data_IF_812071635066
#
_entry.id   IF_812071635066
#
_cell.length_a   1.000
_cell.length_b   1.000
_cell.length_c   1.000
_cell.angle_alpha   90.00
_cell.angle_beta   90.00
_cell.angle_gamma   90.00
#
_symmetry.space_group_name_H-M   'P 1'
#
loop_
_entity.id
_entity.type
_entity.pdbx_description
1 polymer ?
#
# COMPACT_ATOMS: atom_id res chain seq x y z
N UNK A 1 -22.44 5.35 -3.86
CA UNK A 1 -21.98 4.22 -3.36
C UNK A 1 -20.62 3.86 -4.46
N UNK A 2 -19.57 3.81 -3.29
CA UNK A 2 -18.42 3.52 -3.86
C UNK A 2 -18.11 2.28 -4.46
N UNK A 3 -18.15 1.82 -5.89
CA UNK A 3 -18.02 0.40 -6.62
C UNK A 3 -16.26 -0.12 -6.14
N UNK A 4 -16.41 -1.09 -5.50
CA UNK A 4 -14.85 -2.06 -5.19
C UNK A 4 -14.68 -2.67 -6.34
N UNK A 5 -13.80 -2.77 -6.37
CA UNK A 5 -12.88 -4.00 -7.75
C UNK A 5 -11.96 -4.59 -7.15
N UNK A 6 -11.89 -5.69 -7.73
CA UNK A 6 -10.96 -6.96 -7.49
C UNK A 6 -9.68 -6.35 -8.15
N UNK A 7 -8.30 -6.36 -7.54
CA UNK A 7 -7.01 -6.32 -8.54
C UNK A 7 -6.03 -6.90 -7.68
N UNK A 8 -5.34 -7.51 -8.24
CA UNK A 8 -4.13 -8.21 -8.30
C UNK A 8 -3.14 -7.53 -7.40
N UNK A 9 -2.19 -7.68 -6.20
CA UNK A 9 -1.30 -7.33 -5.51
C UNK A 9 -0.19 -6.85 -6.41
N UNK A 10 0.22 -7.21 -7.31
CA UNK A 10 1.01 -7.21 -8.44
C UNK A 10 0.77 -6.02 -8.87
N UNK A 11 -0.35 -5.67 -9.63
CA UNK A 11 -0.59 -4.60 -10.51
C UNK A 11 -1.12 -3.21 -9.33
N UNK A 12 -0.75 -3.38 -8.21
CA UNK A 12 -1.33 -2.25 -7.56
C UNK A 12 -0.06 -1.17 -7.63
N UNK A 13 -0.59 0.36 -7.66
CA UNK A 13 0.49 1.21 -7.15
C UNK A 13 -0.34 2.76 -7.10
N UNK A 14 0.77 3.42 -6.65
CA UNK A 14 -0.40 4.94 -5.98
C UNK A 14 -1.23 4.58 -5.05
N UNK A 15 -2.34 4.90 -5.56
CA UNK A 15 -4.00 4.95 -4.25
C UNK A 15 -4.06 3.93 -3.67
N UNK A 16 -4.29 3.49 -4.98
CA UNK A 16 -4.41 1.56 -4.82
C UNK A 16 -3.76 0.82 -3.92
N UNK A 17 -2.65 1.32 -4.07
CA UNK A 17 -1.65 0.42 -2.98
C UNK A 17 -1.63 0.88 -1.64
N UNK A 18 -1.71 2.17 -1.96
CA UNK A 18 -1.90 3.04 -0.04
C UNK A 18 -3.25 2.58 0.54
N UNK A 19 -4.31 2.45 -0.44
CA UNK A 19 -5.72 1.72 0.67
C UNK A 19 -5.12 0.66 0.43
N UNK A 20 -4.86 -0.45 -0.06
CA UNK A 20 -4.77 -1.65 0.31
C UNK A 20 -3.72 -2.02 1.76
N UNK A 21 -2.89 -1.25 1.99
CA UNK A 21 -1.94 -1.33 2.74
C UNK A 21 -2.36 -0.66 3.97
N UNK A 22 -3.37 0.62 3.86
CA UNK A 22 -4.06 0.82 5.32
C UNK A 22 -5.33 -0.18 5.65
N UNK A 23 -5.63 -0.77 4.70
CA UNK A 23 -7.00 -1.93 5.07
C UNK A 23 -5.76 -3.05 5.96
N UNK A 24 -4.44 -3.60 5.19
CA UNK A 24 -3.74 -4.58 5.91
C UNK A 24 -3.00 -4.08 7.35
N UNK A 25 -3.04 -2.57 7.28
CA UNK A 25 -2.82 -2.15 8.98
C UNK A 25 -4.16 -2.00 9.55
N UNK A 26 -5.19 -2.11 9.12
CA UNK A 26 -6.33 -2.60 10.30
C UNK A 26 -7.11 -1.34 10.35
N UNK A 27 -6.97 -0.05 9.16
CA UNK A 27 -7.27 0.86 9.24
C UNK A 27 -8.86 0.82 9.00
N UNK A 28 -9.70 1.76 8.94
CA UNK A 28 -11.69 1.16 9.28
C UNK A 28 -11.72 2.69 8.29
N UNK A 29 -12.92 2.76 7.05
CA UNK A 29 -13.37 3.22 6.24
C UNK A 29 -14.26 4.48 6.97
N UNK A 30 -13.87 5.28 6.42
CA UNK A 30 -14.96 6.79 6.93
C UNK A 30 -16.28 6.04 6.12
N UNK A 31 -16.94 6.70 7.23
CA UNK A 31 -18.91 5.86 6.84
C UNK A 31 -19.44 6.92 5.22
N UNK A 32 -18.73 8.13 5.46
CA UNK A 32 -19.22 9.66 4.89
C UNK A 32 -18.62 9.62 3.43
N UNK A 33 -16.95 9.29 3.65
CA UNK A 33 -16.22 9.55 2.72
C UNK A 33 -15.64 8.61 2.31
N UNK A 34 -15.74 7.37 1.47
CA UNK A 34 -14.84 5.98 0.98
C UNK A 34 -13.61 5.77 0.45
N UNK A 35 -13.17 6.84 0.18
CA UNK A 35 -11.76 7.69 -0.19
C UNK A 35 -10.69 8.25 0.85
N UNK A 36 -11.36 8.10 2.15
CA UNK A 36 -10.61 8.59 3.37
C UNK A 36 -10.66 7.17 4.66
N UNK A 37 -9.81 7.24 5.14
CA UNK A 37 -9.97 6.36 6.30
C UNK A 37 -9.38 6.29 7.60
N UNK A 38 -9.98 6.24 8.43
CA UNK A 38 -9.23 6.01 10.17
C UNK A 38 -8.54 5.25 10.18
N UNK A 39 -7.04 6.04 10.27
CA UNK A 39 -5.56 6.04 11.53
C UNK A 39 -6.25 4.79 12.49
N UNK A 40 -5.88 3.79 13.03
CA UNK A 40 -6.14 3.13 14.26
C UNK A 40 -6.45 3.81 15.53
N UNK A 41 -5.67 4.89 15.43
CA UNK A 41 -5.19 5.84 16.26
C UNK A 41 -6.11 6.73 16.77
N UNK A 42 -7.28 7.10 15.45
CA UNK A 42 -8.39 7.91 15.47
C UNK A 42 -8.45 8.82 14.96
N UNK A 43 -7.21 9.15 13.70
CA UNK A 43 -7.36 10.12 12.91
C UNK A 43 -7.48 9.98 11.74
N UNK A 44 -8.35 10.98 10.90
CA UNK A 44 -9.13 10.89 9.48
C UNK A 44 -7.33 11.13 8.46
N UNK A 45 -7.06 10.37 7.87
CA UNK A 45 -6.03 10.29 6.95
C UNK A 45 -6.77 9.74 4.86
N UNK A 46 -6.41 10.78 4.34
CA UNK A 46 -6.63 10.61 2.80
C UNK A 46 -6.01 9.79 2.46
N UNK A 47 -6.24 9.12 1.59
CA UNK A 47 -5.68 7.95 0.58
C UNK A 47 -6.09 8.56 -0.78
N UNK A 48 -6.61 9.37 -0.85
CA UNK A 48 -7.22 9.96 -2.56
C UNK A 48 -6.33 10.61 -3.25
N UNK A 49 -5.67 11.10 -4.47
CA UNK A 49 -5.13 11.96 -5.34
C UNK A 49 -5.26 13.20 -4.75
N UNK A 50 -6.90 13.60 -4.04
CA UNK A 50 -6.95 14.75 -3.41
C UNK A 50 -6.23 15.10 -2.17
N UNK A 51 -5.93 14.18 -1.86
CA UNK A 51 -4.92 13.93 -0.58
C UNK A 51 -3.35 14.21 -0.74
N UNK A 52 -2.87 13.80 -2.06
CA UNK A 52 -2.04 14.14 -2.61
C UNK A 52 -1.42 15.75 -2.75
N UNK A 53 -2.68 16.34 -3.58
CA UNK A 53 -2.70 17.37 -4.24
C UNK A 53 -2.73 18.75 -2.35
N UNK A 54 -3.12 18.33 -1.61
CA UNK A 54 -3.07 18.85 -0.36
C UNK A 54 -2.15 18.88 0.26
N UNK A 55 -1.37 17.64 0.01
CA UNK A 55 0.15 17.91 0.94
C UNK A 55 -0.17 16.59 2.31
N UNK A 56 -1.63 15.83 2.39
CA UNK A 56 -1.49 15.79 4.09
C UNK A 56 -2.35 14.18 3.19
N UNK A 57 -1.99 13.07 4.23
CA UNK A 57 -2.07 11.43 3.81
C UNK A 57 -1.81 10.61 4.06
N UNK A 58 -2.18 9.17 4.17
CA UNK A 58 -1.51 7.70 3.46
C UNK A 58 -0.80 7.28 2.29
N UNK A 59 0.47 7.55 2.29
CA UNK A 59 1.00 7.53 1.40
C UNK A 59 2.68 6.33 1.62
N UNK A 60 2.18 5.50 1.98
CA UNK A 60 2.95 4.72 2.77
C UNK A 60 4.29 4.75 1.30
N UNK A 61 3.45 3.65 -0.10
CA UNK A 61 4.28 3.17 -1.48
C UNK A 61 5.19 4.32 -1.55
N UNK A 62 5.00 5.71 -1.22
CA UNK A 62 5.80 6.59 -2.09
C UNK A 62 6.40 7.95 -0.67
N UNK A 63 6.02 7.47 0.22
CA UNK A 63 6.27 8.43 1.64
C UNK A 63 7.52 7.47 2.75
N UNK A 64 8.39 7.50 2.70
CA UNK A 64 9.84 7.23 3.50
C UNK A 64 9.51 7.47 5.09
N UNK A 65 8.97 8.61 5.32
CA UNK A 65 8.50 8.40 6.76
C UNK A 65 7.11 7.75 7.35
N UNK A 66 6.59 7.34 6.24
CA UNK A 66 5.63 5.96 6.94
C UNK A 66 5.58 5.02 6.00
N UNK A 67 6.41 4.90 4.92
CA UNK A 67 6.85 3.74 4.08
C UNK A 67 7.68 2.62 5.29
N UNK A 68 8.76 3.65 5.71
CA UNK A 68 9.79 3.41 5.92
C UNK A 68 9.35 2.66 8.03
N UNK A 69 8.85 3.39 8.07
CA UNK A 69 7.82 2.83 9.91
C UNK A 69 7.61 1.45 9.76
N UNK A 70 6.68 1.14 8.51
CA UNK A 70 5.79 -0.01 8.39
C UNK A 70 7.13 -0.98 8.31
N UNK A 71 8.14 -0.62 7.32
CA UNK A 71 9.22 -2.42 7.33
C UNK A 71 9.64 -1.85 8.43
N UNK A 72 10.06 -1.13 9.32
CA UNK A 72 10.66 -1.59 10.82
C UNK A 72 9.55 -2.36 12.16
N UNK A 73 8.46 -1.84 11.74
CA UNK A 73 7.15 -2.19 12.30
C UNK A 73 6.53 -3.89 12.30
N UNK A 74 7.19 -4.45 11.19
CA UNK A 74 6.80 -5.26 10.39
C UNK A 74 7.99 -6.52 10.29
N UNK A 75 9.58 -6.06 11.07
CA UNK A 75 10.71 -6.48 10.64
C UNK A 75 10.59 -6.68 9.04
N UNK A 76 10.63 -5.83 8.35
CA UNK A 76 10.53 -6.23 6.88
C UNK A 76 11.77 -6.03 5.88
N UNK A 77 12.08 -6.41 5.28
CA UNK A 77 13.17 -5.52 4.34
C UNK A 77 12.27 -5.37 2.58
N UNK A 78 13.37 -4.75 2.13
CA UNK A 78 13.25 -4.40 0.43
C UNK A 78 14.84 -4.45 0.03
N UNK A 79 15.30 -4.82 -0.99
CA UNK A 79 16.44 -5.18 -1.82
C UNK A 79 16.13 -5.02 -3.22
N UNK A 80 17.65 -3.85 -3.53
CA UNK A 80 17.38 -4.27 -4.90
C UNK A 80 17.97 -5.34 -5.33
N UNK A 81 17.70 -5.84 -6.93
CA UNK A 81 18.26 -7.35 -7.01
C UNK A 81 18.44 -6.50 -8.80
N UNK A 82 20.01 -6.69 -8.77
CA UNK A 82 20.90 -6.26 -9.93
C UNK A 82 20.23 -6.97 -11.05
N UNK A 83 20.43 -6.60 -12.63
CA UNK A 83 19.82 -6.91 -13.54
C UNK A 83 18.47 -7.84 -13.64
N UNK A 84 17.81 -7.32 -12.59
CA UNK A 84 16.17 -7.35 -13.01
C UNK A 84 15.49 -5.94 -14.43
N UNK A 85 14.59 -5.83 -14.67
CA UNK A 85 13.96 -4.86 -15.23
C UNK A 85 13.56 -3.47 -14.42
N UNK A 86 13.42 -2.20 -14.76
CA UNK A 86 13.35 -1.17 -13.70
C UNK A 86 11.76 -1.28 -13.01
N UNK A 87 11.22 -1.81 -14.01
CA UNK A 87 9.03 -2.23 -12.93
C UNK A 87 9.30 -2.80 -11.98
N UNK A 88 10.42 -3.89 -11.70
CA UNK A 88 10.24 -4.96 -11.00
C UNK A 88 11.95 -5.01 -10.28
N UNK A 89 12.37 -4.05 -10.53
CA UNK A 89 14.01 -4.18 -9.32
C UNK A 89 14.16 -4.40 -8.28
N UNK A 90 13.28 -3.95 -7.23
CA UNK A 90 13.00 -4.39 -5.84
C UNK A 90 12.24 -5.47 -5.57
N UNK A 91 12.62 -6.44 -4.75
CA UNK A 91 12.16 -6.85 -3.86
C UNK A 91 12.04 -7.15 -2.66
N UNK A 92 11.10 -7.48 -1.74
CA UNK A 92 10.54 -6.87 -0.56
C UNK A 92 9.03 -7.48 0.07
N UNK A 93 9.28 -7.47 1.46
CA UNK A 93 7.93 -8.16 2.43
C UNK A 93 8.05 -7.95 3.86
N UNK A 94 7.43 -8.04 4.53
CA UNK A 94 7.51 -8.14 6.12
C UNK A 94 8.19 -9.68 6.42
N UNK A 95 8.08 -9.69 7.65
CA UNK A 95 9.09 -10.81 8.68
C UNK A 95 8.19 -12.19 8.24
N UNK A 96 8.57 -12.83 7.86
CA UNK A 96 7.70 -14.23 7.72
C UNK A 96 6.64 -14.67 6.47
N UNK A 97 6.77 -13.27 5.61
CA UNK A 97 6.53 -13.49 3.98
C UNK A 97 7.00 -14.62 3.62
N UNK A 98 6.03 -15.81 2.94
CA UNK A 98 6.30 -16.80 2.45
C UNK A 98 6.71 -16.64 1.12
N UNK A 99 6.14 -15.53 0.52
CA UNK A 99 6.49 -15.22 -1.18
C UNK A 99 6.63 -13.53 -0.67
N UNK A 100 8.17 -13.22 -1.68
CA UNK A 100 8.65 -11.54 -1.84
C UNK A 100 7.32 -11.08 -2.92
N UNK A 101 6.97 -9.91 -2.76
CA UNK A 101 6.77 -9.11 -4.14
C UNK A 101 7.51 -8.03 -4.87
N UNK A 102 7.68 -7.51 -6.03
CA UNK A 102 8.50 -6.78 -6.69
C UNK A 102 7.91 -5.68 -6.90
N UNK A 103 8.98 -4.74 -7.29
CA UNK A 103 8.28 -3.62 -7.52
C UNK A 103 9.37 -2.49 -8.16
N UNK A 104 8.65 -0.92 -8.74
CA UNK A 104 9.95 -0.21 -8.97
C UNK A 104 10.87 0.59 -7.99
N UNK A 105 10.08 0.44 -6.78
CA UNK A 105 10.93 1.11 -5.85
C UNK A 105 11.01 0.08 -4.22
N UNK A 106 11.83 0.14 -3.68
CA UNK A 106 11.91 -0.80 -2.67
C UNK A 106 10.35 -0.57 -1.70
N UNK A 107 9.98 0.80 -1.71
CA UNK A 107 8.54 0.77 -1.04
C UNK A 107 7.38 -0.03 -1.14
N UNK A 108 6.95 0.62 -2.92
CA UNK A 108 6.15 -0.14 -3.71
C UNK A 108 6.53 -2.12 -3.39
N UNK A 109 7.82 -2.20 -3.64
CA UNK A 109 7.77 -3.80 -3.33
C UNK A 109 7.02 -4.06 -1.67
N UNK A 110 8.10 -3.49 -0.85
CA UNK A 110 7.57 -3.72 0.55
C UNK A 110 6.09 -3.68 0.95
N UNK A 111 5.17 -2.44 -0.05
CA UNK A 111 4.00 -2.47 0.25
C UNK A 111 3.20 -3.79 -0.53
N UNK A 112 3.30 -4.17 -1.46
CA UNK A 112 3.20 -5.19 -2.24
C UNK A 112 3.05 -6.17 -1.14
N UNK A 113 3.91 -6.91 -1.08
CA UNK A 113 4.84 -8.08 -0.08
C UNK A 113 3.58 -7.83 1.37
N UNK A 114 3.65 -6.43 2.20
CA UNK A 114 2.75 -6.46 3.67
C UNK A 114 1.09 -7.00 2.70
N UNK A 115 0.67 -5.99 1.82
CA UNK A 115 -0.73 -6.57 1.44
C UNK A 115 -0.81 -7.79 1.47
N UNK A 116 0.03 -8.34 0.58
CA UNK A 116 0.03 -9.82 -0.15
C UNK A 116 -0.41 -10.87 0.88
N UNK A 117 0.76 -10.77 2.23
CA UNK A 117 1.19 -11.39 3.52
C UNK A 117 0.04 -11.50 3.90
N UNK A 118 -0.92 -10.17 3.92
CA UNK A 118 -2.06 -10.27 5.28
C UNK A 118 -3.56 -10.20 4.74
N UNK A 119 -3.27 -10.13 3.45
CA UNK A 119 -5.27 -10.17 2.45
C UNK A 119 -4.97 -11.24 1.24
N UNK A 120 -3.64 -11.32 0.75
CA UNK A 120 -3.50 -12.37 -0.45
C UNK A 120 -3.36 -11.70 -1.43
N UNK A 121 -3.15 -12.61 -2.40
CA UNK A 121 -3.13 -11.92 -3.62
C UNK A 121 -3.34 -11.35 -4.70
N UNK A 122 -4.53 -11.09 -4.08
CA UNK A 122 -5.65 -10.23 -4.26
C UNK A 122 -6.70 -9.71 -3.52
N UNK A 123 -6.93 -8.10 -3.95
CA UNK A 123 -7.69 -7.71 -3.14
C UNK A 123 -8.62 -6.30 -3.70
N UNK A 124 -9.82 -6.12 -2.61
CA UNK A 124 -11.07 -5.48 -3.36
C UNK A 124 -9.98 -3.98 -2.67
N UNK A 125 -10.43 -2.91 -3.99
CA UNK A 125 -9.71 -1.54 -3.87
C UNK A 125 -11.27 -0.26 -4.27
N UNK A 126 -11.60 0.43 -4.10
CA UNK A 126 -12.41 1.51 -4.70
C UNK A 126 -12.25 2.07 -6.34
N UNK A 127 -12.77 1.97 -7.49
CA UNK A 127 -12.48 2.03 -8.67
C UNK A 127 -12.67 3.19 -8.71
N UNK A 128 -12.86 4.52 -8.25
CA UNK A 128 -12.35 5.86 -8.41
C UNK A 128 -11.07 6.27 -7.85
N UNK A 129 -10.23 4.90 -7.32
CA UNK A 129 -8.67 4.95 -7.03
C UNK A 129 -7.87 4.50 -7.96
N UNK A 130 -8.74 3.88 -8.68
CA UNK A 130 -7.34 3.72 -9.61
C UNK A 130 -7.83 4.31 -11.28
N UNK A 131 -6.08 4.27 -12.03
CA UNK A 131 -6.22 5.49 -13.09
C UNK A 131 -7.42 4.97 -14.15
#
# INVERSE_FOLDING_TARGET
MTDLIEVRVSNLAGAPLDWAVAMAEGFTIDPECRTTVWHPGGLPCSISIRGAADGFGWRPSTNWGQGGLLIDKHSGTAQHIPGLPDDLHYAGGPAGAGVWCYGPTALIAFCRGLVNHKLGDTVQVPKELMP
#
